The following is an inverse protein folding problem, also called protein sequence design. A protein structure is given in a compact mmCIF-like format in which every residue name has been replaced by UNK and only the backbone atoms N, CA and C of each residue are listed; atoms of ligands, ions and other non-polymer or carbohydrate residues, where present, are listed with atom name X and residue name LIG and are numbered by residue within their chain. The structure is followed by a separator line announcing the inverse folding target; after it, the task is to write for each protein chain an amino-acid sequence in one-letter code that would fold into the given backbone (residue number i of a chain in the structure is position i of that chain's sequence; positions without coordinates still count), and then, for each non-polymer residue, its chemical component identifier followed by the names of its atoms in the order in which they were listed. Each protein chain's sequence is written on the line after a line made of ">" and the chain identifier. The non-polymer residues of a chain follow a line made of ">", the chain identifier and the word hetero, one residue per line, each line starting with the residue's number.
data_IF_052510917266
#
_entry.id   IF_052510917266
#
_cell.length_a   1.000
_cell.length_b   1.000
_cell.length_c   1.000
_cell.angle_alpha   90.00
_cell.angle_beta   90.00
_cell.angle_gamma   90.00
#
_symmetry.space_group_name_H-M   'P 1'
#
loop_
_entity.id
_entity.type
_entity.pdbx_description
1 polymer ?
#
# COMPACT_ATOMS: atom_id res chain seq x y z
N UNK A 1 26.94 -19.56 -1.50
CA UNK A 1 26.21 -18.18 -0.98
C UNK A 1 26.80 -16.47 -1.82
N UNK A 2 27.95 -16.85 -2.06
CA UNK A 2 28.57 -16.17 -3.27
C UNK A 2 28.30 -15.91 -4.46
N UNK A 3 27.74 -16.69 -5.44
CA UNK A 3 27.02 -16.50 -6.44
C UNK A 3 25.33 -15.56 -6.71
N UNK A 4 24.56 -16.12 -5.36
CA UNK A 4 23.17 -15.18 -5.64
C UNK A 4 23.74 -13.63 -5.22
N UNK A 5 24.74 -13.51 -4.62
CA UNK A 5 25.15 -12.14 -4.09
C UNK A 5 25.58 -11.14 -5.23
N UNK A 6 26.01 -12.13 -6.52
CA UNK A 6 26.67 -11.17 -7.68
C UNK A 6 25.49 -11.21 -9.01
N UNK A 7 24.50 -12.01 -8.64
CA UNK A 7 23.25 -11.60 -9.29
C UNK A 7 22.44 -10.90 -9.31
N UNK A 8 22.25 -10.21 -8.09
CA UNK A 8 21.35 -9.13 -7.19
C UNK A 8 22.24 -8.03 -7.60
N UNK A 9 23.55 -8.09 -7.34
CA UNK A 9 24.16 -6.67 -7.58
C UNK A 9 24.44 -6.54 -9.02
N UNK A 10 23.96 -7.49 -9.94
CA UNK A 10 23.95 -6.99 -11.23
C UNK A 10 23.43 -6.39 -11.94
N UNK A 11 21.52 -7.23 -11.16
CA UNK A 11 20.43 -6.67 -11.72
C UNK A 11 20.30 -5.08 -11.27
N UNK A 12 20.93 -4.73 -10.08
CA UNK A 12 20.48 -3.28 -9.67
C UNK A 12 21.31 -2.99 -10.53
N UNK A 13 22.78 -2.97 -10.99
CA UNK A 13 23.42 -2.18 -11.51
C UNK A 13 23.01 -1.99 -13.22
N UNK A 14 21.90 -3.35 -13.53
CA UNK A 14 21.84 -3.03 -14.85
C UNK A 14 20.19 -2.25 -14.96
N UNK A 15 19.69 -2.14 -14.10
CA UNK A 15 18.10 -0.73 -13.27
C UNK A 15 18.53 0.08 -13.45
N UNK A 16 20.49 0.60 -13.05
CA UNK A 16 20.43 2.11 -12.97
C UNK A 16 20.81 2.53 -14.20
N UNK A 17 21.66 1.94 -14.71
CA UNK A 17 22.23 2.08 -16.52
C UNK A 17 21.06 2.21 -17.10
N UNK A 18 19.70 1.48 -17.31
CA UNK A 18 19.04 1.95 -17.73
C UNK A 18 17.99 3.23 -17.55
N UNK A 19 18.17 3.80 -16.41
CA UNK A 19 17.57 4.87 -15.93
C UNK A 19 18.84 6.27 -16.45
N UNK A 20 20.09 5.96 -16.75
CA UNK A 20 20.94 6.94 -17.05
C UNK A 20 20.89 6.98 -18.41
N UNK A 21 20.55 6.67 -19.11
CA UNK A 21 20.60 6.82 -20.40
C UNK A 21 19.45 7.97 -20.67
N UNK A 22 18.40 7.78 -20.21
CA UNK A 22 16.61 8.50 -20.63
C UNK A 22 16.22 9.84 -19.81
N UNK A 23 17.57 10.13 -18.81
CA UNK A 23 17.63 11.18 -17.92
C UNK A 23 17.63 12.25 -18.84
N UNK A 24 18.08 12.37 -19.90
CA UNK A 24 18.10 13.45 -20.88
C UNK A 24 16.59 13.69 -21.97
N UNK A 25 16.11 13.13 -21.51
CA UNK A 25 14.61 13.43 -22.11
C UNK A 25 13.56 13.48 -21.38
N UNK A 26 13.83 13.28 -19.83
CA UNK A 26 12.91 13.36 -18.79
C UNK A 26 12.01 14.55 -18.83
N UNK A 27 11.92 15.56 -19.70
CA UNK A 27 11.26 16.60 -18.96
C UNK A 27 10.28 17.20 -20.42
N UNK A 28 9.97 15.83 -21.41
CA UNK A 28 8.92 16.45 -22.50
C UNK A 28 7.76 15.52 -22.37
N UNK A 29 7.65 14.10 -21.65
CA UNK A 29 6.85 13.27 -21.19
C UNK A 29 5.66 13.86 -20.37
N UNK A 30 6.17 13.68 -19.06
CA UNK A 30 5.44 13.86 -18.19
C UNK A 30 4.98 12.51 -17.04
N UNK A 31 5.71 11.80 -17.73
CA UNK A 31 5.73 10.39 -17.61
C UNK A 31 6.35 9.90 -16.10
N UNK A 32 5.94 9.30 -15.32
CA UNK A 32 6.73 9.40 -13.88
C UNK A 32 6.89 7.53 -13.11
N UNK A 33 7.94 7.54 -13.22
CA UNK A 33 8.28 6.37 -11.81
C UNK A 33 8.13 7.06 -10.64
N UNK A 34 7.85 6.31 -9.34
CA UNK A 34 7.75 6.62 -8.32
C UNK A 34 7.32 5.87 -7.44
N UNK A 35 8.58 5.77 -5.61
CA UNK A 35 8.64 5.12 -5.00
C UNK A 35 7.72 5.84 -3.38
N UNK A 36 7.31 5.38 -3.17
CA UNK A 36 6.60 5.77 -1.63
C UNK A 36 6.19 4.81 -0.25
N UNK A 37 5.99 5.31 0.75
CA UNK A 37 6.25 4.95 1.97
C UNK A 37 5.97 5.93 3.20
N UNK A 38 5.36 5.04 4.07
CA UNK A 38 4.73 5.82 5.45
C UNK A 38 3.78 5.01 6.27
N UNK A 39 2.78 5.55 6.56
CA UNK A 39 2.32 5.17 7.61
C UNK A 39 0.62 4.92 6.85
N UNK A 40 0.69 3.52 7.28
CA UNK A 40 -1.00 2.91 6.85
C UNK A 40 -1.60 2.70 8.24
N UNK A 41 -3.18 3.40 8.28
CA UNK A 41 -4.27 2.34 9.25
C UNK A 41 -5.69 1.80 9.12
N UNK A 42 -6.08 1.30 10.07
CA UNK A 42 -7.30 0.84 9.88
C UNK A 42 -8.27 1.54 10.32
N UNK A 43 -9.40 1.60 9.85
CA UNK A 43 -10.61 2.68 9.94
C UNK A 43 -11.13 1.94 11.17
N UNK A 44 -11.79 0.54 11.12
CA UNK A 44 -12.53 0.33 12.26
C UNK A 44 -11.63 -0.96 13.18
N UNK A 45 -12.05 -0.76 14.31
CA UNK A 45 -11.43 -1.79 15.10
C UNK A 45 -12.20 -3.25 15.03
N UNK A 46 -10.95 -4.09 14.49
CA UNK A 46 -11.30 -5.52 13.65
C UNK A 46 -11.50 -6.04 15.48
N UNK A 47 -12.88 -6.53 15.69
CA UNK A 47 -13.05 -6.85 16.65
C UNK A 47 -13.19 -8.80 16.85
N UNK A 48 -12.11 -9.14 17.41
CA UNK A 48 -11.98 -10.50 17.34
C UNK A 48 -12.14 -11.31 16.29
N UNK A 49 -12.88 -11.23 15.09
CA UNK A 49 -13.51 -12.56 14.49
C UNK A 49 -12.56 -12.01 12.98
N UNK A 50 -11.12 -11.50 13.32
CA UNK A 50 -10.34 -11.53 12.40
C UNK A 50 -9.82 -12.71 11.71
N UNK A 51 -9.18 -12.64 10.39
CA UNK A 51 -8.32 -13.25 9.35
C UNK A 51 -7.16 -15.19 10.44
N UNK A 52 -7.98 -15.20 11.78
CA UNK A 52 -7.17 -16.11 12.10
C UNK A 52 -8.13 -17.15 12.83
N UNK A 53 -7.82 -18.50 12.12
CA UNK A 53 -8.82 -19.61 12.76
C UNK A 53 -8.54 -19.85 14.01
N UNK A 54 -7.78 -18.93 14.93
CA UNK A 54 -7.93 -18.81 16.22
C UNK A 54 -8.74 -18.31 16.90
N UNK A 55 -9.91 -19.19 17.48
CA UNK A 55 -11.11 -18.12 18.22
C UNK A 55 -10.06 -17.66 19.45
N UNK A 56 -9.83 -16.65 19.55
CA UNK A 56 -9.68 -15.49 20.70
C UNK A 56 -10.15 -14.21 21.44
N UNK A 57 -10.75 -14.28 22.38
CA UNK A 57 -11.91 -13.76 23.02
C UNK A 57 -11.17 -12.69 23.86
N UNK A 58 -9.68 -12.31 23.47
CA UNK A 58 -9.01 -11.25 24.21
C UNK A 58 -8.24 -10.21 23.32
N UNK A 59 -8.52 -9.22 23.42
CA UNK A 59 -7.31 -8.34 22.74
C UNK A 59 -8.12 -7.73 21.63
N UNK A 60 -8.87 -6.57 21.49
CA UNK A 60 -9.90 -5.80 20.38
C UNK A 60 -9.13 -5.02 19.75
N UNK A 61 -7.76 -4.47 20.17
CA UNK A 61 -6.82 -3.16 19.66
C UNK A 61 -5.83 -3.61 18.91
N UNK A 62 -5.79 -4.51 17.73
CA UNK A 62 -5.29 -5.28 16.82
C UNK A 62 -4.83 -5.30 15.61
N UNK A 63 -3.55 -4.34 15.77
CA UNK A 63 -2.61 -4.15 14.56
C UNK A 63 -3.50 -2.97 13.27
N UNK A 64 -3.83 -2.23 14.06
CA UNK A 64 -4.66 -1.18 13.61
C UNK A 64 -3.90 -0.64 12.32
N UNK A 65 -2.57 -0.13 13.60
CA UNK A 65 -1.57 0.74 12.62
C UNK A 65 -0.20 -0.25 12.51
N UNK A 66 0.22 0.37 11.05
CA UNK A 66 1.61 -0.08 10.33
C UNK A 66 2.20 0.85 9.22
N UNK A 67 3.07 -0.17 8.79
CA UNK A 67 3.63 0.98 7.76
C UNK A 67 3.53 0.52 5.98
N UNK A 68 3.88 1.27 5.06
CA UNK A 68 3.52 0.67 3.89
C UNK A 68 4.84 1.12 3.03
N UNK A 69 5.03 0.52 2.23
CA UNK A 69 6.42 0.39 0.66
C UNK A 69 5.41 0.70 -0.22
N UNK A 70 6.03 1.24 -1.78
CA UNK A 70 5.22 0.76 -2.61
C UNK A 70 6.03 1.87 -3.80
N UNK A 71 5.51 1.30 -5.28
CA UNK A 71 6.51 1.74 -6.22
C UNK A 71 5.08 1.82 -7.00
N UNK A 72 5.35 2.68 -7.95
CA UNK A 72 4.14 3.30 -9.14
C UNK A 72 4.39 3.89 -10.35
N UNK A 73 3.95 3.91 -11.22
CA UNK A 73 3.92 4.81 -12.62
C UNK A 73 2.73 5.47 -12.92
N UNK A 74 3.34 6.94 -12.97
CA UNK A 74 2.40 7.88 -13.53
C UNK A 74 2.29 7.70 -15.14
N UNK A 75 1.23 7.47 -15.81
CA UNK A 75 1.35 7.79 -17.47
C UNK A 75 0.62 9.00 -17.83
N UNK A 76 1.13 10.06 -18.58
CA UNK A 76 0.14 11.20 -18.81
C UNK A 76 -0.80 10.43 -19.71
N UNK A 77 -1.56 11.10 -19.63
CA UNK A 77 -2.90 10.66 -20.54
C UNK A 77 -3.60 11.92 -21.58
N UNK A 78 -3.25 13.31 -20.61
CA UNK A 78 -3.69 14.42 -21.06
C UNK A 78 -3.30 15.43 -20.60
N UNK A 79 -2.62 16.38 -21.56
CA UNK A 79 -1.77 17.46 -20.67
C UNK A 79 -2.23 19.03 -20.29
N UNK A 80 -3.66 19.01 -21.08
CA UNK A 80 -5.23 19.90 -20.86
C UNK A 80 -6.44 19.19 -20.36
N UNK A 81 -6.29 18.25 -19.64
CA UNK A 81 -7.59 16.96 -19.28
C UNK A 81 -8.72 17.24 -20.84
N UNK A 82 -8.16 16.77 -22.02
CA UNK A 82 -8.70 17.09 -23.32
C UNK A 82 -9.49 18.63 -23.34
N UNK A 83 -8.66 19.51 -23.39
CA UNK A 83 -9.21 20.71 -23.56
C UNK A 83 -9.85 21.63 -22.36
N UNK A 84 -10.48 21.10 -21.55
CA UNK A 84 -10.88 21.52 -20.53
C UNK A 84 -10.64 22.37 -19.53
N UNK A 85 -9.31 21.78 -19.27
CA UNK A 85 -8.58 22.92 -17.90
C UNK A 85 -7.29 23.13 -18.27
N UNK A 86 -7.04 24.15 -18.50
CA UNK A 86 -5.17 24.62 -18.74
C UNK A 86 -5.16 24.44 -17.84
N UNK A 87 -3.42 23.76 -18.08
CA UNK A 87 -2.43 23.77 -16.96
C UNK A 87 -2.97 22.42 -15.85
N UNK A 88 -3.75 21.90 -16.09
CA UNK A 88 -4.29 20.75 -15.66
C UNK A 88 -3.45 19.19 -16.35
N UNK A 89 -3.22 18.00 -15.80
CA UNK A 89 -2.63 17.23 -16.18
C UNK A 89 -3.94 15.96 -15.71
N UNK A 90 -3.88 15.40 -16.64
CA UNK A 90 -4.82 13.87 -16.44
C UNK A 90 -3.87 12.75 -16.65
N UNK A 91 -3.51 11.87 -15.51
CA UNK A 91 -2.83 10.92 -15.34
C UNK A 91 -3.41 9.71 -15.30
N UNK A 92 -2.87 8.45 -15.89
CA UNK A 92 -3.13 7.13 -15.67
C UNK A 92 -2.32 6.88 -14.56
N UNK A 93 -2.32 6.36 -13.22
CA UNK A 93 -1.52 6.08 -12.07
C UNK A 93 -1.78 4.15 -11.85
N UNK A 94 -0.77 3.57 -11.93
CA UNK A 94 -0.37 2.32 -11.77
C UNK A 94 0.18 1.95 -10.18
N UNK A 95 -0.18 1.73 -9.26
CA UNK A 95 0.78 1.45 -8.26
C UNK A 95 0.52 -0.24 -7.46
N UNK A 96 1.28 -0.84 -6.79
CA UNK A 96 1.87 -1.53 -5.91
C UNK A 96 2.25 -1.20 -4.65
N UNK A 97 1.64 -1.97 -3.48
CA UNK A 97 1.79 -1.37 -2.34
C UNK A 97 1.83 -2.75 -1.65
N UNK A 98 3.07 -2.68 -0.48
CA UNK A 98 2.87 -3.67 0.49
C UNK A 98 2.88 -3.48 1.77
N UNK A 99 1.84 -3.32 2.49
CA UNK A 99 1.49 -3.01 3.73
C UNK A 99 1.71 -4.03 4.69
N UNK A 100 2.25 -3.44 6.52
CA UNK A 100 2.41 -4.72 7.13
C UNK A 100 2.17 -3.63 8.35
N UNK A 101 0.76 -4.46 9.27
CA UNK A 101 0.30 -3.53 10.20
C UNK A 101 0.49 -4.62 11.34
N UNK A 102 0.26 -3.84 12.62
CA UNK A 102 1.34 -4.23 13.85
C UNK A 102 0.81 -5.81 13.94
N UNK A 103 1.97 -6.60 15.16
CA UNK A 103 1.37 -7.81 15.78
C UNK A 103 0.68 -7.82 16.87
N UNK A 104 -0.12 -8.73 17.03
CA UNK A 104 -0.55 -8.72 18.28
C UNK A 104 -0.58 -10.15 18.67
N UNK A 105 -0.48 -10.41 19.96
CA UNK A 105 -0.69 -11.85 20.76
C UNK A 105 -1.91 -12.55 20.93
N UNK A 106 -2.03 -12.74 20.27
CA UNK A 106 -3.47 -13.62 20.37
C UNK A 106 -3.59 -15.02 21.18
N UNK A 107 -4.56 -14.92 22.63
CA UNK A 107 -4.51 -15.79 23.54
C UNK A 107 -5.54 -17.01 23.16
N UNK A 108 -5.36 -18.07 22.29
CA UNK A 108 -6.47 -19.00 22.28
C UNK A 108 -6.80 -20.05 23.51
N UNK A 109 -7.52 -19.71 24.58
CA UNK A 109 -8.14 -19.97 24.79
C UNK A 109 -9.17 -21.58 24.44
N UNK A 110 -8.19 -22.97 25.14
CA UNK A 110 -8.23 -24.32 24.96
C UNK A 110 -10.33 -24.36 25.06
N UNK A 111 -11.00 -24.78 24.25
CA UNK A 111 -12.41 -24.90 24.47
C UNK A 111 -12.65 -25.89 26.01
N UNK A 112 -14.04 -25.18 26.55
CA UNK A 112 -14.55 -25.63 28.05
C UNK A 112 -14.64 -26.87 28.18
N UNK A 113 -14.27 -28.27 26.74
CA UNK A 113 -14.14 -29.37 27.01
C UNK A 113 -13.24 -29.74 27.67
N UNK A 114 -12.00 -29.03 28.17
CA UNK A 114 -11.27 -29.16 29.00
C UNK A 114 -11.37 -29.27 30.88
N UNK A 115 -12.77 -28.33 31.13
CA UNK A 115 -13.40 -28.41 32.19
C UNK A 115 -13.94 -29.47 32.32
N UNK A 116 -15.10 -29.71 31.50
CA UNK A 116 -15.90 -30.82 31.68
C UNK A 116 -14.85 -32.16 31.89
N UNK A 117 -13.51 -32.67 31.32
CA UNK A 117 -12.95 -33.75 31.48
C UNK A 117 -12.01 -33.77 32.59
N UNK A 118 -12.59 -32.40 33.59
CA UNK A 118 -11.20 -32.68 34.96
C UNK A 118 -9.55 -32.55 34.49
N UNK A 119 -9.40 -32.20 33.23
CA UNK A 119 -8.34 -31.77 32.74
C UNK A 119 -7.58 -30.68 33.41
N UNK A 120 -6.93 -30.74 34.28
CA UNK A 120 -6.24 -29.15 35.21
C UNK A 120 -5.22 -28.53 34.52
N UNK A 121 -4.52 -28.95 33.45
CA UNK A 121 -3.51 -28.96 32.35
C UNK A 121 -3.92 -28.14 31.19
N UNK A 122 -4.91 -27.47 31.11
CA UNK A 122 -5.19 -26.70 29.53
C UNK A 122 -4.16 -25.88 28.90
N UNK A 123 -3.24 -26.62 27.79
CA UNK A 123 -1.77 -25.35 27.57
C UNK A 123 -2.91 -24.88 26.61
N UNK A 124 -2.67 -22.93 27.23
CA UNK A 124 -3.04 -22.05 26.75
C UNK A 124 -2.04 -21.38 25.83
N UNK A 125 -2.44 -21.50 24.74
CA UNK A 125 -0.89 -21.18 23.19
C UNK A 125 -1.49 -19.97 23.09
N UNK A 126 0.07 -19.26 22.88
CA UNK A 126 -0.16 -17.65 22.45
C UNK A 126 0.67 -17.71 21.15
N UNK A 127 0.17 -17.28 19.68
CA UNK A 127 0.33 -16.87 18.94
C UNK A 127 0.71 -15.40 18.20
N UNK A 128 1.45 -14.91 18.05
CA UNK A 128 1.44 -13.86 17.32
C UNK A 128 0.67 -13.85 16.03
N UNK A 129 0.15 -13.17 15.76
CA UNK A 129 -1.21 -12.87 14.96
C UNK A 129 -0.28 -11.41 14.31
N UNK A 130 -0.04 -11.16 12.72
CA UNK A 130 0.67 -10.25 11.79
C UNK A 130 0.02 -10.20 10.79
N UNK A 131 -0.79 -9.23 10.56
CA UNK A 131 -1.53 -8.75 8.91
C UNK A 131 -0.81 -8.10 8.19
N UNK A 132 -0.70 -8.95 6.90
CA UNK A 132 0.38 -8.00 5.83
C UNK A 132 -0.56 -8.35 4.53
N UNK A 133 -0.50 -7.04 3.44
CA UNK A 133 -1.43 -6.98 2.23
C UNK A 133 -0.58 -6.42 1.64
N UNK A 134 -0.65 -6.77 0.37
CA UNK A 134 -0.12 -6.13 -0.91
C UNK A 134 -1.75 -5.51 -1.77
N UNK A 135 -1.51 -4.42 -2.06
CA UNK A 135 -2.45 -3.48 -2.84
C UNK A 135 -1.74 -3.25 -4.20
N UNK A 136 -2.06 -3.82 -5.34
CA UNK A 136 -2.23 -3.22 -6.60
C UNK A 136 -3.27 -2.23 -7.09
N UNK A 137 -2.74 -1.24 -7.44
CA UNK A 137 -4.15 0.02 -7.83
C UNK A 137 -3.86 0.39 -8.66
N UNK A 138 -5.03 0.89 -9.41
CA UNK A 138 -5.17 1.53 -11.14
C UNK A 138 -6.38 2.98 -10.90
N UNK A 139 -5.71 3.76 -11.13
CA UNK A 139 -6.30 5.11 -10.91
C UNK A 139 -6.20 6.52 -11.91
N UNK A 140 -7.38 7.04 -11.87
CA UNK A 140 -6.94 8.54 -12.36
C UNK A 140 -6.81 9.19 -11.70
N UNK A 141 -5.56 9.78 -12.12
CA UNK A 141 -4.85 11.51 -11.00
C UNK A 141 -4.77 12.74 -11.61
N UNK A 142 -5.22 13.53 -11.33
CA UNK A 142 -5.29 14.71 -11.69
C UNK A 142 -4.29 15.94 -10.89
N UNK A 143 -3.29 16.21 -11.93
CA UNK A 143 -2.30 16.98 -11.71
C UNK A 143 -2.48 18.32 -11.99
N UNK A 144 -2.41 19.06 -11.05
CA UNK A 144 -2.55 20.79 -11.64
C UNK A 144 -1.46 21.56 -11.48
N UNK A 145 -1.83 23.00 -11.64
CA UNK A 145 -0.21 23.99 -12.02
C UNK A 145 0.72 23.55 -12.94
N UNK A 146 0.45 23.12 -13.81
CA UNK A 146 1.81 22.95 -14.61
C UNK A 146 2.82 24.00 -14.58
N UNK A 147 3.94 23.63 -14.83
CA UNK A 147 4.87 24.67 -15.10
C UNK A 147 5.57 25.13 -13.51
N UNK A 148 5.14 24.66 -12.53
CA UNK A 148 5.05 25.52 -11.48
C UNK A 148 5.94 24.12 -10.67
N UNK A 149 6.85 24.58 -9.70
CA UNK A 149 7.58 23.43 -8.64
C UNK A 149 6.84 22.93 -7.64
N UNK A 150 6.21 23.24 -7.21
CA UNK A 150 4.59 22.66 -6.81
C UNK A 150 3.70 22.56 -7.56
N UNK A 151 2.75 21.20 -7.33
CA UNK A 151 2.28 20.58 -8.02
C UNK A 151 1.42 19.90 -7.13
N UNK A 152 -0.22 20.12 -6.21
CA UNK A 152 -1.41 18.97 -5.95
C UNK A 152 -1.71 18.43 -7.16
N UNK A 153 -2.05 17.09 -7.06
CA UNK A 153 -2.54 16.44 -7.11
C UNK A 153 -3.83 15.85 -6.50
N UNK A 154 -4.79 14.96 -7.35
CA UNK A 154 -6.39 14.57 -6.43
C UNK A 154 -5.69 12.92 -7.26
N UNK A 155 -6.77 11.81 -6.47
CA UNK A 155 -7.03 10.79 -7.22
C UNK A 155 -8.67 10.65 -6.81
N UNK A 156 -9.35 11.19 -7.89
CA UNK A 156 -11.00 11.67 -7.61
C UNK A 156 -11.62 10.19 -7.31
N UNK A 157 -11.41 9.15 -7.94
CA UNK A 157 -11.50 7.07 -7.55
C UNK A 157 -10.36 6.59 -8.32
N UNK A 158 -10.22 5.47 -7.57
CA UNK A 158 -9.39 4.46 -8.36
C UNK A 158 -10.12 3.05 -7.53
N UNK A 159 -9.34 1.98 -8.12
CA UNK A 159 -9.54 0.32 -8.16
C UNK A 159 -8.71 0.46 -7.46
N UNK A 160 -8.68 -0.62 -6.37
CA UNK A 160 -7.52 -1.39 -5.93
C UNK A 160 -8.17 -2.78 -5.71
N UNK A 161 -7.23 -3.31 -5.99
CA UNK A 161 -7.54 -5.07 -5.36
C UNK A 161 -5.99 -5.75 -4.20
N UNK A 162 -6.86 -5.71 -3.11
CA UNK A 162 -5.86 -6.57 -1.87
C UNK A 162 -5.85 -7.79 -1.66
N UNK A 163 -4.32 -8.30 -1.47
CA UNK A 163 -4.47 -9.60 -0.97
C UNK A 163 -3.66 -9.47 -0.04
N UNK A 164 -4.88 -9.75 0.88
CA UNK A 164 -4.95 -9.66 2.41
C UNK A 164 -4.03 -11.63 3.10
N UNK A 165 -3.29 -11.60 3.49
CA UNK A 165 -2.67 -12.75 3.91
C UNK A 165 -2.73 -12.57 5.84
N UNK A 166 -3.69 -13.38 6.38
CA UNK A 166 -3.48 -13.76 7.62
C UNK A 166 -2.50 -14.43 7.93
N UNK A 167 -2.02 -14.36 9.37
CA UNK A 167 -0.56 -15.26 9.77
C UNK A 167 -1.21 -16.59 10.11
N UNK A 168 -2.04 -17.39 9.82
CA UNK A 168 -2.31 -18.26 9.68
C UNK A 168 -2.11 -18.83 8.50
N UNK A 169 -1.64 -20.39 8.50
CA UNK A 169 -1.25 -20.94 7.00
C UNK A 169 -2.60 -21.12 6.08
N UNK A 170 -3.56 -20.85 6.44
CA UNK A 170 -4.68 -21.17 6.28
C UNK A 170 -5.77 -20.78 4.78
N UNK A 171 -5.59 -18.88 5.05
CA UNK A 171 -6.75 -18.10 4.20
C UNK A 171 -5.64 -16.75 3.37
N UNK A 172 -5.54 -16.97 2.17
CA UNK A 172 -5.03 -15.58 1.31
C UNK A 172 -6.38 -15.12 1.06
N UNK A 173 -7.16 -13.74 1.53
CA UNK A 173 -8.46 -13.26 0.93
C UNK A 173 -7.75 -12.46 -0.44
N UNK A 174 -8.49 -12.34 -1.28
CA UNK A 174 -8.50 -11.44 -2.70
C UNK A 174 -9.97 -10.19 -2.22
N UNK A 175 -9.78 -9.26 -1.88
CA UNK A 175 -10.58 -8.35 -1.36
C UNK A 175 -10.37 -7.14 -2.81
N UNK A 176 -11.50 -6.86 -2.96
CA UNK A 176 -11.71 -5.22 -4.26
C UNK A 176 -12.11 -4.35 -3.48
N UNK A 177 -11.10 -3.23 -3.94
CA UNK A 177 -11.62 -1.50 -3.52
C UNK A 177 -11.75 -0.69 -4.56
N UNK A 178 -12.23 0.91 -3.45
CA UNK A 178 -11.93 1.89 -4.43
C UNK A 178 -11.41 2.71 -3.35
N UNK A 179 -10.40 3.60 -4.14
CA UNK A 179 -9.28 4.45 -3.28
C UNK A 179 -9.79 5.94 -3.93
N UNK A 180 -9.84 6.56 -3.12
CA UNK A 180 -9.54 8.35 -2.57
C UNK A 180 -8.16 8.69 -2.61
N UNK A 181 -7.35 9.82 -3.18
CA UNK A 181 -6.15 10.54 -2.91
C UNK A 181 -6.52 12.18 -3.23
N UNK A 182 -5.41 12.33 -2.34
CA UNK A 182 -4.62 13.36 -2.60
C UNK A 182 -3.61 13.93 -1.99
N UNK A 183 -2.90 14.82 -2.82
CA UNK A 183 -1.04 14.98 -2.60
C UNK A 183 -0.72 16.26 -2.97
N UNK A 184 0.81 16.60 -2.93
CA UNK A 184 1.19 17.50 -3.32
C UNK A 184 2.86 17.25 -4.08
N UNK A 185 3.00 17.04 -5.01
CA UNK A 185 4.75 17.23 -5.48
C UNK A 185 5.69 18.34 -5.97
N UNK A 186 6.76 18.22 -4.90
CA UNK A 186 7.66 19.27 -5.40
C UNK A 186 8.63 19.01 -6.49
N UNK A 187 8.84 20.06 -7.48
CA UNK A 187 10.39 19.52 -8.12
C UNK A 187 11.71 19.65 -7.50
N UNK A 188 12.51 19.43 -7.52
CA UNK A 188 13.73 19.45 -6.55
C UNK A 188 14.65 19.66 -7.69
N UNK A 189 14.71 18.57 -8.46
CA UNK A 189 15.91 19.08 -9.05
C UNK A 189 15.36 18.09 -11.17
N UNK A 190 15.40 19.12 -12.22
CA UNK A 190 14.86 18.05 -13.35
C UNK A 190 13.70 17.53 -13.01
N UNK A 191 14.45 16.01 -13.12
CA UNK A 191 13.42 14.75 -13.16
C UNK A 191 13.12 14.04 -11.92
N UNK A 192 13.96 14.77 -10.83
CA UNK A 192 13.60 14.45 -9.37
C UNK A 192 12.44 15.12 -8.35
N UNK A 193 11.61 14.38 -8.04
CA UNK A 193 10.85 14.34 -7.64
C UNK A 193 10.18 14.48 -6.02
N UNK A 194 9.87 15.24 -5.19
CA UNK A 194 9.72 14.41 -3.73
C UNK A 194 8.33 15.02 -3.37
N UNK A 195 7.32 14.29 -2.81
CA UNK A 195 6.08 14.31 -2.66
C UNK A 195 5.73 13.56 -1.62
N UNK A 196 4.29 14.46 -0.84
CA UNK A 196 3.04 13.94 0.32
C UNK A 196 2.47 13.88 -0.52
N UNK A 197 1.80 11.99 -0.18
CA UNK A 197 0.61 12.15 -0.56
C UNK A 197 -0.37 11.19 0.96
N UNK A 198 -1.78 11.33 0.58
CA UNK A 198 -2.67 10.49 1.63
C UNK A 198 -3.53 9.95 1.02
N UNK A 199 -4.17 8.45 1.24
CA UNK A 199 -5.00 7.93 0.36
C UNK A 199 -5.94 7.49 1.30
N UNK A 200 -6.93 7.38 1.00
CA UNK A 200 -8.15 6.14 1.66
C UNK A 200 -9.00 5.12 1.01
N UNK A 201 -8.50 3.98 1.35
CA UNK A 201 -9.13 2.91 0.51
C UNK A 201 -10.76 2.05 1.26
N UNK A 202 -11.59 2.07 0.61
CA UNK A 202 -12.54 1.90 0.98
C UNK A 202 -12.84 -0.02 0.59
N UNK A 203 -12.87 -0.96 1.14
CA UNK A 203 -12.82 -2.30 0.56
C UNK A 203 -14.62 -2.79 0.57
N UNK A 204 -14.64 -3.38 -0.43
CA UNK A 204 -15.83 -4.55 -0.22
C UNK A 204 -16.01 -5.58 0.84
N UNK A 205 -15.00 -5.83 2.22
CA UNK A 205 -15.35 -6.21 3.16
C UNK A 205 -16.01 -7.78 2.75
N UNK A 206 -15.07 -8.29 1.31
CA UNK A 206 -15.14 -10.09 1.12
C UNK A 206 -15.24 -11.09 2.54
N UNK A 207 -14.75 -10.50 3.80
CA UNK A 207 -14.57 -11.11 5.17
C UNK A 207 -16.10 -10.41 5.90
N UNK A 208 -16.15 -11.06 6.78
CA UNK A 208 -16.78 -10.79 7.72
C UNK A 208 -16.35 -9.03 8.39
N UNK A 209 -14.93 -8.85 8.06
CA UNK A 209 -14.43 -7.53 8.56
C UNK A 209 -13.84 -6.65 8.06
N UNK A 210 -14.12 -5.29 8.64
CA UNK A 210 -13.87 -4.03 7.60
C UNK A 210 -12.48 -4.68 7.18
N UNK A 211 -12.24 -4.02 5.80
CA UNK A 211 -10.84 -3.81 5.55
C UNK A 211 -10.05 -2.65 5.41
N UNK A 212 -11.49 -1.22 5.72
CA UNK A 212 -10.92 -0.40 4.84
C UNK A 212 -9.82 0.66 5.56
N UNK A 213 -8.74 1.58 5.23
CA UNK A 213 -8.07 1.91 5.74
C UNK A 213 -7.72 3.04 5.15
N UNK A 214 -6.91 4.06 5.99
CA UNK A 214 -5.90 5.31 5.22
C UNK A 214 -4.46 5.09 5.47
N UNK A 215 -3.66 6.02 4.56
CA UNK A 215 -2.39 5.80 4.29
C UNK A 215 -1.89 7.50 4.09
N UNK A 216 -0.88 7.29 4.83
CA UNK A 216 -0.12 8.42 4.97
C UNK A 216 1.30 8.54 4.56
N UNK A 217 2.08 9.35 3.68
CA UNK A 217 3.54 9.60 3.36
C UNK A 217 4.48 9.82 2.57
N UNK A 218 5.39 9.82 1.79
CA UNK A 218 6.36 10.97 1.22
C UNK A 218 6.65 10.09 0.12
N UNK A 219 6.48 10.46 -1.03
CA UNK A 219 7.53 9.77 -2.09
C UNK A 219 8.09 10.63 -2.91
N UNK A 220 9.13 10.09 -3.92
CA UNK A 220 10.52 10.12 -4.57
C UNK A 220 9.79 9.57 -5.86
N UNK A 221 9.72 10.51 -6.63
CA UNK A 221 9.37 10.64 -8.27
C UNK A 221 10.38 10.71 -9.50
N UNK A 222 10.39 9.61 -9.98
CA UNK A 222 11.75 10.23 -11.05
C UNK A 222 11.01 10.52 -12.65
N UNK A 223 11.02 11.73 -13.17
CA UNK A 223 10.28 11.71 -14.73
C UNK A 223 11.27 11.17 -15.64
N UNK A 224 10.36 11.06 -17.02
CA UNK A 224 11.14 10.39 -17.88
C UNK A 224 10.39 10.62 -19.34
#
# INVERSE_FOLDING_TARGET
>A
MRKKFAFILLASAMTLTLVSTQAAWADETGNQVFFRGGWAGMTSDRAGETFTDAFGFSGRNNGQFGYYVGAGLDLVLSKDVWGMLSKTWALGEIGVEFKRFDSNTVTVAVPSTCAAAGITTCSVRRDQVQITMLTVDIAPKIKFLEGSRLRPWIIPIGLDFHVISPPSNATTVLDIGVQFGAGAEYRIYKAFHIGLDGRYHVSSDQTQTSNSFGTAGVYLGISF
#
